data_IF_006147793323
#
_entry.id   IF_006147793323
#
_cell.length_a   1.000
_cell.length_b   1.000
_cell.length_c   1.000
_cell.angle_alpha   90.00
_cell.angle_beta   90.00
_cell.angle_gamma   90.00
#
_symmetry.space_group_name_H-M   'P 1'
#
loop_
_entity.id
_entity.type
_entity.pdbx_description
1 polymer ?
#
# COMPACT_ATOMS: atom_id res chain seq x y z
N UNK A 1 42.41 19.94 -24.06
CA UNK A 1 41.12 20.20 -23.01
C UNK A 1 39.90 20.21 -23.88
N UNK A 2 39.21 19.12 -23.86
CA UNK A 2 37.91 18.75 -23.89
C UNK A 2 36.65 19.31 -23.32
N UNK A 3 35.76 19.96 -24.05
CA UNK A 3 34.75 20.77 -22.58
C UNK A 3 33.44 19.84 -23.24
N UNK A 4 33.00 19.12 -22.15
CA UNK A 4 31.98 18.04 -22.79
C UNK A 4 30.59 18.98 -22.13
N UNK A 5 29.80 19.00 -23.29
CA UNK A 5 29.01 19.57 -23.20
C UNK A 5 27.66 18.31 -22.70
N UNK A 6 27.42 19.21 -21.53
CA UNK A 6 26.11 17.93 -20.59
C UNK A 6 24.93 18.82 -21.05
N UNK A 7 24.13 18.12 -21.62
CA UNK A 7 22.80 18.62 -21.90
C UNK A 7 21.82 18.57 -21.39
N UNK A 8 21.56 19.66 -20.09
CA UNK A 8 20.14 19.39 -19.91
C UNK A 8 18.72 18.82 -20.50
N UNK A 9 18.69 17.66 -19.93
CA UNK A 9 17.31 17.22 -20.66
C UNK A 9 15.96 17.86 -20.12
N UNK A 10 15.37 18.87 -20.78
CA UNK A 10 14.24 19.39 -20.09
C UNK A 10 13.32 18.76 -20.22
N UNK A 11 12.57 18.22 -19.46
CA UNK A 11 11.85 16.97 -19.20
C UNK A 11 10.08 17.57 -19.08
N UNK A 12 10.02 18.89 -19.17
CA UNK A 12 8.28 19.54 -18.88
C UNK A 12 7.90 18.92 -20.36
N UNK A 13 7.44 17.36 -19.93
CA UNK A 13 6.15 16.98 -20.51
C UNK A 13 5.88 15.76 -20.07
N UNK A 14 5.42 15.41 -19.03
CA UNK A 14 4.52 14.22 -18.74
C UNK A 14 3.79 14.28 -17.44
N UNK A 15 3.19 15.67 -17.49
CA UNK A 15 1.91 15.47 -16.15
C UNK A 15 1.17 14.22 -16.60
N UNK A 16 1.12 12.96 -16.48
CA UNK A 16 0.48 12.04 -16.57
C UNK A 16 0.46 11.85 -14.38
N UNK A 17 -0.40 12.22 -13.98
CA UNK A 17 -0.72 11.62 -12.52
C UNK A 17 -1.07 10.73 -12.97
N UNK A 18 -0.72 9.64 -12.91
CA UNK A 18 -0.98 7.67 -12.61
C UNK A 18 -1.58 7.78 -11.60
N UNK A 19 -2.64 8.12 -11.19
CA UNK A 19 -3.10 8.04 -9.65
C UNK A 19 -3.61 6.32 -9.91
N UNK A 20 -2.77 5.58 -9.19
CA UNK A 20 -3.18 4.06 -9.29
C UNK A 20 -4.77 3.90 -9.19
N UNK A 21 -5.55 3.35 -10.43
CA UNK A 21 -6.85 3.06 -10.30
C UNK A 21 -7.03 2.27 -9.24
N UNK A 22 -7.71 2.90 -8.23
CA UNK A 22 -8.11 2.37 -7.24
C UNK A 22 -6.96 2.48 -6.08
N UNK A 23 -6.83 3.24 -5.21
CA UNK A 23 -5.23 3.84 -4.66
C UNK A 23 -5.53 3.30 -3.09
N UNK A 24 -6.67 1.93 -3.15
CA UNK A 24 -6.24 1.13 -1.32
C UNK A 24 -6.52 -0.14 -1.83
N UNK A 25 -6.34 -0.71 -2.86
CA UNK A 25 -6.22 -2.14 -3.21
C UNK A 25 -4.69 -2.34 -3.39
N UNK A 26 -4.10 -1.96 -4.57
CA UNK A 26 -2.41 -1.78 -4.54
C UNK A 26 -1.58 -1.12 -3.87
N UNK A 27 -2.23 -0.09 -3.56
CA UNK A 27 -0.92 0.56 -2.35
C UNK A 27 -0.97 0.25 -1.42
N UNK A 28 -2.50 0.00 -0.26
CA UNK A 28 -2.59 -0.46 0.22
C UNK A 28 -2.04 -1.66 1.01
N UNK A 29 -2.35 -2.82 -0.46
CA UNK A 29 -1.05 -4.13 -0.59
C UNK A 29 0.45 -3.81 -0.03
N UNK A 30 1.08 -2.86 -1.05
CA UNK A 30 2.14 -2.14 -1.07
C UNK A 30 2.69 -2.11 0.32
N UNK A 31 1.93 -0.97 1.03
CA UNK A 31 2.44 -0.48 2.11
C UNK A 31 2.15 -1.46 3.03
N UNK A 32 1.23 -2.51 3.05
CA UNK A 32 1.20 -3.92 3.86
C UNK A 32 2.36 -4.67 3.97
N UNK A 33 3.41 -5.02 2.36
CA UNK A 33 4.38 -5.69 2.77
C UNK A 33 5.57 -4.65 3.21
N UNK A 34 5.45 -3.12 3.10
CA UNK A 34 6.81 -2.44 3.48
C UNK A 34 6.64 -2.17 5.09
N UNK A 35 5.32 -2.54 5.57
CA UNK A 35 5.26 -2.36 7.17
C UNK A 35 5.52 -3.74 7.79
N UNK A 36 5.46 -4.76 6.59
CA UNK A 36 5.95 -6.29 7.66
C UNK A 36 7.23 -6.18 6.87
N UNK A 37 7.99 -5.83 6.09
CA UNK A 37 9.68 -5.78 6.07
C UNK A 37 10.33 -5.12 7.34
N UNK A 38 9.40 -3.77 7.82
CA UNK A 38 9.81 -3.25 8.97
C UNK A 38 9.55 -3.98 10.34
N UNK A 39 8.92 -5.09 10.17
CA UNK A 39 8.76 -5.91 11.34
C UNK A 39 7.65 -5.56 12.21
N UNK A 40 6.50 -4.54 11.79
CA UNK A 40 5.04 -3.99 12.41
C UNK A 40 4.85 -5.23 12.40
N UNK A 41 3.70 -5.58 13.51
CA UNK A 41 2.99 -6.63 14.06
C UNK A 41 1.68 -6.43 12.69
N UNK A 42 1.66 -8.34 12.37
CA UNK A 42 0.06 -7.91 11.50
C UNK A 42 -1.07 -7.31 12.23
N UNK A 43 -1.34 -7.35 13.33
CA UNK A 43 -2.27 -6.34 14.30
C UNK A 43 -2.47 -5.25 13.61
N UNK A 44 -1.56 -4.54 13.53
CA UNK A 44 -1.41 -3.00 13.68
C UNK A 44 -1.49 -2.48 12.06
N UNK A 45 -1.18 -3.74 11.35
CA UNK A 45 -0.79 -3.78 9.88
C UNK A 45 -2.34 -3.56 9.34
N UNK A 46 -3.35 -4.24 10.11
CA UNK A 46 -4.68 -4.83 9.58
C UNK A 46 -5.28 -3.71 10.26
N UNK A 47 -5.15 -2.85 11.38
CA UNK A 47 -5.71 -1.58 11.79
C UNK A 47 -5.28 -0.24 11.01
N UNK A 48 -4.70 -0.05 10.71
CA UNK A 48 -4.44 0.95 9.90
C UNK A 48 -4.84 0.85 8.61
N UNK A 49 -4.65 -0.36 7.80
CA UNK A 49 -5.15 -0.64 6.27
C UNK A 49 -7.06 -0.41 6.58
N UNK A 50 -7.33 -0.87 8.08
CA UNK A 50 -9.11 -0.74 7.97
C UNK A 50 -9.71 0.71 8.36
N UNK A 51 -8.79 1.71 8.76
CA UNK A 51 -8.72 3.41 9.14
C UNK A 51 -8.79 3.44 7.68
N UNK A 52 -8.54 3.10 6.52
CA UNK A 52 -8.43 4.15 5.49
C UNK A 52 -10.05 3.65 4.27
N UNK A 53 -10.86 2.81 5.58
CA UNK A 53 -12.35 2.41 4.53
C UNK A 53 -12.99 3.59 5.57
N UNK A 54 -12.97 4.33 6.42
CA UNK A 54 -13.32 5.27 7.34
C UNK A 54 -12.91 6.52 6.55
N UNK A 55 -11.70 6.49 6.26
CA UNK A 55 -11.01 7.84 5.85
C UNK A 55 -11.76 8.39 4.29
N UNK A 56 -12.04 6.91 3.25
CA UNK A 56 -12.70 7.01 2.16
C UNK A 56 -14.31 7.02 1.73
N UNK A 57 -14.64 6.74 3.37
CA UNK A 57 -16.13 6.49 3.47
C UNK A 57 -17.13 7.88 2.43
N UNK A 58 -16.44 9.19 3.12
CA UNK A 58 -17.25 10.45 1.82
C UNK A 58 -17.18 10.66 0.49
N UNK A 59 -16.35 9.54 0.11
CA UNK A 59 -15.70 9.89 -1.54
C UNK A 59 -16.11 8.38 -2.19
N UNK A 60 -16.73 6.95 -1.31
CA UNK A 60 -16.42 5.76 -1.61
C UNK A 60 -17.69 5.68 -2.94
N UNK A 61 -18.71 6.31 -2.99
CA UNK A 61 -19.55 6.35 -3.60
C UNK A 61 -19.42 7.03 -5.36
N UNK A 62 -18.17 8.05 -4.98
CA UNK A 62 -17.74 8.87 -6.14
C UNK A 62 -16.91 8.21 -6.81
N UNK A 63 -16.27 7.59 -5.91
CA UNK A 63 -14.97 7.12 -6.71
C UNK A 63 -15.30 5.25 -7.45
N UNK A 64 -16.62 4.77 -7.00
CA UNK A 64 -17.20 4.00 -7.82
C UNK A 64 -17.35 4.60 -8.96
N UNK A 65 -18.81 5.31 -9.11
CA UNK A 65 -19.17 6.08 -9.99
C UNK A 65 -18.29 6.19 -11.51
N UNK A 66 -17.14 6.70 -10.57
CA UNK A 66 -15.58 7.32 -11.97
C UNK A 66 -15.47 6.23 -12.33
N UNK A 67 -15.24 4.99 -11.80
CA UNK A 67 -14.61 3.36 -12.12
C UNK A 67 -15.93 3.21 -12.99
N UNK A 68 -16.60 2.85 -12.89
CA UNK A 68 -18.07 2.49 -13.78
C UNK A 68 -17.97 3.24 -15.04
N UNK A 69 -18.08 4.75 -14.93
CA UNK A 69 -18.40 5.63 -16.27
C UNK A 69 -17.00 5.51 -16.91
N UNK A 70 -15.92 4.80 -16.41
CA UNK A 70 -14.30 4.96 -16.94
C UNK A 70 -14.76 3.66 -17.64
N UNK A 71 -15.83 2.55 -17.53
CA UNK A 71 -15.49 1.48 -18.06
C UNK A 71 -14.59 0.17 -17.57
N UNK A 72 -14.29 0.30 -15.75
CA UNK A 72 -14.45 -0.54 -15.46
C UNK A 72 -15.14 -1.98 -15.63
N UNK A 73 -14.68 -2.75 -15.79
CA UNK A 73 -15.38 -4.34 -15.87
C UNK A 73 -16.78 -4.39 -16.81
N UNK A 74 -16.65 -3.47 -17.80
CA UNK A 74 -17.95 -3.48 -18.81
C UNK A 74 -18.14 -4.94 -19.13
N UNK A 75 -17.74 -5.63 -18.86
CA UNK A 75 -17.65 -7.41 -19.51
C UNK A 75 -18.26 -8.02 -19.17
N UNK A 76 -18.01 -7.62 -17.61
CA UNK A 76 -19.59 -8.23 -16.30
C UNK A 76 -20.63 -8.07 -16.27
N UNK A 77 -20.97 -7.15 -17.49
CA UNK A 77 -22.30 -6.27 -17.18
C UNK A 77 -22.63 -5.29 -15.81
N UNK A 78 -23.50 -4.41 -15.99
CA UNK A 78 -23.54 -3.25 -14.97
C UNK A 78 -23.57 -3.26 -13.55
N UNK A 79 -24.53 -4.24 -13.12
CA UNK A 79 -24.94 -4.81 -12.40
C UNK A 79 -23.49 -5.53 -11.08
N UNK A 80 -22.68 -5.98 -12.23
CA UNK A 80 -21.38 -6.82 -11.84
C UNK A 80 -20.29 -6.15 -11.69
N UNK A 81 -20.74 -4.88 -12.55
CA UNK A 81 -19.41 -3.95 -12.91
C UNK A 81 -18.92 -3.27 -11.64
N UNK A 82 -20.20 -2.55 -11.13
CA UNK A 82 -20.69 -1.93 -9.87
C UNK A 82 -20.33 -2.46 -8.84
N UNK A 83 -20.59 -4.06 -8.63
CA UNK A 83 -20.08 -4.48 -7.51
C UNK A 83 -18.37 -4.96 -7.23
N UNK A 84 -18.06 -5.26 -8.31
CA UNK A 84 -16.65 -5.43 -8.58
C UNK A 84 -15.80 -3.76 -8.43
N UNK A 85 -16.36 -2.88 -8.50
CA UNK A 85 -15.82 -1.77 -8.41
C UNK A 85 -16.14 -1.15 -7.03
N UNK A 86 -16.88 -1.48 -5.89
CA UNK A 86 -17.27 -1.62 -5.16
C UNK A 86 -16.30 -2.01 -4.07
N UNK A 87 -15.95 -3.69 -4.68
CA UNK A 87 -14.94 -4.30 -4.05
C UNK A 87 -13.41 -3.60 -4.15
N UNK A 88 -13.53 -2.89 -5.38
CA UNK A 88 -11.80 -2.55 -5.64
C UNK A 88 -11.54 -1.32 -5.19
N UNK A 89 -12.74 -0.58 -4.38
CA UNK A 89 -12.14 0.76 -3.70
C UNK A 89 -12.35 0.88 -2.12
N UNK A 90 -13.15 -0.35 -1.67
CA UNK A 90 -12.80 -0.36 0.07
C UNK A 90 -11.68 -1.09 0.41
N UNK A 91 -11.39 -0.91 2.06
CA UNK A 91 -9.89 -1.17 2.59
C UNK A 91 -10.73 -2.47 3.29
N UNK A 92 -11.13 -3.60 3.12
CA UNK A 92 -11.60 -4.56 3.97
C UNK A 92 -10.53 -5.48 4.46
N UNK A 93 -10.56 -5.50 5.77
CA UNK A 93 -9.96 -6.44 6.84
C UNK A 93 -10.11 -7.61 6.68
N UNK A 94 -10.59 -8.43 5.66
CA UNK A 94 -10.08 -10.24 5.51
C UNK A 94 -9.71 -10.07 4.00
N UNK A 95 -9.39 -8.96 3.01
CA UNK A 95 -8.68 -8.87 2.29
C UNK A 95 -7.08 -8.91 2.76
N UNK A 96 -6.94 -7.80 3.32
CA UNK A 96 -5.53 -7.65 4.52
C UNK A 96 -5.07 -8.40 5.08
N UNK A 97 -5.99 -9.43 5.89
CA UNK A 97 -5.49 -10.69 6.55
C UNK A 97 -4.98 -11.93 5.90
N UNK A 98 -6.02 -12.15 4.70
CA UNK A 98 -5.73 -12.82 3.45
C UNK A 98 -4.21 -12.49 2.58
N UNK A 99 -3.74 -11.28 2.64
CA UNK A 99 -2.75 -11.25 2.22
C UNK A 99 -1.29 -11.12 3.06
N UNK A 100 -2.17 -10.83 4.53
CA UNK A 100 -0.30 -11.40 5.35
C UNK A 100 -0.19 -12.84 5.09
N UNK A 101 -1.52 -13.34 5.29
CA UNK A 101 -1.40 -15.26 5.57
C UNK A 101 -1.23 -15.60 4.52
N UNK A 102 -1.19 -15.18 3.22
CA UNK A 102 -0.08 -15.73 2.10
C UNK A 102 1.04 -15.23 1.85
N UNK A 103 1.42 -14.29 2.36
CA UNK A 103 3.09 -14.19 2.64
C UNK A 103 3.36 -14.59 3.64
N UNK A 104 3.19 -14.78 4.37
CA UNK A 104 3.85 -16.00 5.37
C UNK A 104 4.11 -17.19 4.74
N UNK A 105 2.80 -17.74 4.35
CA UNK A 105 2.81 -18.68 3.42
C UNK A 105 3.50 -19.44 2.63
N UNK A 106 3.85 -18.58 1.52
CA UNK A 106 4.80 -18.52 0.27
C UNK A 106 6.00 -18.40 0.76
N UNK A 107 6.57 -16.83 1.22
CA UNK A 107 7.35 -16.43 1.33
C UNK A 107 8.18 -16.50 2.70
N UNK A 108 7.72 -17.07 3.82
CA UNK A 108 8.23 -17.19 5.26
C UNK A 108 7.97 -15.56 5.78
N UNK A 109 7.66 -14.35 5.22
CA UNK A 109 7.25 -13.04 5.52
C UNK A 109 7.95 -12.76 4.37
N UNK A 110 8.01 -11.28 4.20
CA UNK A 110 7.82 -10.04 3.75
C UNK A 110 10.00 -9.48 3.23
N UNK A 111 10.71 -9.99 3.99
CA UNK A 111 12.03 -10.69 3.26
C UNK A 111 12.26 -11.38 2.27
N UNK A 112 12.06 -12.68 2.62
CA UNK A 112 12.00 -13.47 0.87
C UNK A 112 11.12 -12.85 -0.21
N UNK A 113 10.53 -12.13 0.06
CA UNK A 113 9.63 -11.63 -1.15
C UNK A 113 10.38 -10.79 -1.75
N UNK A 114 11.14 -9.74 -0.83
CA UNK A 114 11.61 -8.27 -1.58
C UNK A 114 12.89 -8.84 -2.46
N UNK A 115 13.58 -9.85 -1.69
CA UNK A 115 14.92 -10.55 -2.35
C UNK A 115 14.33 -11.44 -3.31
N UNK A 116 14.13 -12.04 -3.47
CA UNK A 116 13.91 -13.04 -4.25
C UNK A 116 12.95 -12.94 -5.38
N UNK A 117 11.65 -12.22 -4.94
CA UNK A 117 10.64 -12.04 -6.08
C UNK A 117 11.10 -10.11 -6.63
N UNK A 118 11.34 -9.31 -6.07
CA UNK A 118 11.80 -8.17 -5.86
C UNK A 118 12.61 -7.49 -6.23
N UNK A 119 13.89 -8.88 -5.99
CA UNK A 119 14.90 -8.35 -7.17
C UNK A 119 15.89 -7.44 -6.02
N UNK A 120 15.82 -7.04 -4.59
CA UNK A 120 16.65 -6.13 -4.07
C UNK A 120 17.54 -6.83 -3.13
N UNK A 121 18.30 -6.46 -3.03
CA UNK A 121 19.45 -6.87 -2.31
C UNK A 121 19.21 -6.47 -0.75
N UNK A 122 20.35 -7.42 0.08
CA UNK A 122 20.28 -6.70 1.60
C UNK A 122 20.47 -5.67 1.89
N UNK A 123 21.45 -5.42 1.32
CA UNK A 123 22.25 -4.05 1.20
C UNK A 123 20.63 -2.76 1.29
N UNK A 124 19.74 -3.05 -0.07
CA UNK A 124 18.81 -2.44 -0.10
C UNK A 124 18.02 -2.18 0.97
N UNK A 125 17.33 -3.62 1.38
CA UNK A 125 16.81 -3.92 2.11
C UNK A 125 17.00 -3.63 3.91
N UNK A 126 18.37 -3.11 4.03
CA UNK A 126 18.90 -2.76 5.51
C UNK A 126 18.85 -1.44 5.10
N UNK A 127 19.18 -0.73 3.97
CA UNK A 127 18.57 1.31 4.06
C UNK A 127 17.31 1.19 3.82
N UNK A 128 16.37 0.19 3.41
CA UNK A 128 15.10 0.91 3.64
C UNK A 128 14.51 0.81 5.20
N UNK A 129 15.12 -0.19 5.86
CA UNK A 129 14.72 -0.64 7.36
C UNK A 129 15.48 0.78 8.41
N UNK A 130 16.46 1.09 8.22
CA UNK A 130 17.48 2.07 8.53
C UNK A 130 16.59 3.65 8.13
N UNK A 131 16.06 3.78 6.75
CA UNK A 131 14.97 4.91 6.30
C UNK A 131 14.35 4.98 7.04
N UNK A 132 13.23 4.07 7.01
CA UNK A 132 12.11 4.05 7.55
C UNK A 132 11.79 3.82 8.92
N UNK A 133 12.79 3.33 9.91
CA UNK A 133 11.93 3.23 11.33
C UNK A 133 13.29 4.53 11.92
N UNK A 134 12.78 4.79 13.11
CA UNK A 134 13.44 5.62 14.26
C UNK A 134 13.71 4.86 15.69
N UNK A 135 14.65 5.29 16.00
CA UNK A 135 14.63 4.98 17.22
C UNK A 135 14.17 6.36 18.47
N UNK A 136 12.98 5.48 18.68
CA UNK A 136 12.12 6.53 20.14
C UNK A 136 12.98 6.70 21.35
N UNK A 137 14.14 7.74 21.73
CA UNK A 137 14.56 7.68 22.96
C UNK A 137 13.42 8.69 23.93
N UNK A 138 12.69 7.60 24.58
CA UNK A 138 11.58 8.42 25.97
C UNK A 138 10.69 7.08 26.15
N UNK A 139 9.94 7.60 27.54
CA UNK A 139 8.89 6.94 28.17
C UNK A 139 7.93 6.37 27.08
N UNK A 140 7.63 5.32 26.51
CA UNK A 140 6.41 4.70 25.56
C UNK A 140 5.72 4.23 26.46
N UNK A 141 5.44 4.65 27.90
CA UNK A 141 4.09 4.37 28.52
C UNK A 141 2.73 5.00 28.32
N UNK A 142 2.72 6.23 27.31
CA UNK A 142 1.89 7.23 26.94
C UNK A 142 1.06 6.37 25.32
N UNK A 143 1.81 5.63 24.88
CA UNK A 143 1.70 4.93 23.61
C UNK A 143 1.13 3.59 23.81
N UNK A 144 0.89 3.08 25.08
CA UNK A 144 0.46 2.00 25.79
C UNK A 144 -1.33 1.86 25.46
N UNK A 145 -1.63 3.13 25.89
CA UNK A 145 -3.08 3.03 26.36
C UNK A 145 -4.31 3.11 25.44
N UNK A 146 -3.43 4.04 24.16
CA UNK A 146 -4.42 3.87 23.23
C UNK A 146 -4.20 2.69 22.26
N UNK A 147 -3.40 1.52 22.69
CA UNK A 147 -3.09 0.08 22.34
C UNK A 147 -4.23 -0.76 22.57
N UNK A 148 -4.42 -0.70 23.68
CA UNK A 148 -5.58 -1.80 24.63
C UNK A 148 -7.47 -1.10 24.22
N UNK A 149 -7.25 -0.34 23.14
CA UNK A 149 -8.80 0.44 23.00
C UNK A 149 -9.56 -0.86 21.69
N UNK A 150 -8.83 -2.33 21.41
CA UNK A 150 -8.93 -3.06 20.69
C UNK A 150 -8.97 -4.10 21.11
N UNK A 151 -9.24 -4.57 22.51
CA UNK A 151 -9.98 -5.93 23.06
C UNK A 151 -11.18 -6.51 23.05
#
# INVERSE_FOLDING_TARGET
MSRHHFGIVDRTTASSSHSLPAGNNRSGAFIALLLLLLNVRARHIVTAYTLSDVGLAATHDVNVSRLVAKGAFTELGEVEAKKKCERMVGARRESIEALLAEMERRWGGADRYFLDVARLTENEVGWIRELLTAEVEGDLSHWSEANDLAS
#
